data_IF_186926714688
#
_entry.id   IF_186926714688
#
_cell.length_a   1.000
_cell.length_b   1.000
_cell.length_c   1.000
_cell.angle_alpha   90.00
_cell.angle_beta   90.00
_cell.angle_gamma   90.00
#
_symmetry.space_group_name_H-M   'P 1'
#
loop_
_entity.id
_entity.type
_entity.pdbx_description
1 polymer ?
#
# COMPACT_ATOMS: atom_id res chain seq x y z
N UNK A 1 -29.04 10.96 -6.52
CA UNK A 1 -28.41 9.49 -6.71
C UNK A 1 -26.89 9.72 -6.43
N UNK A 2 -26.36 9.54 -5.58
CA UNK A 2 -24.29 9.39 -5.89
C UNK A 2 -23.64 8.86 -7.22
N UNK A 3 -23.03 9.87 -7.85
CA UNK A 3 -22.41 9.25 -8.97
C UNK A 3 -21.62 7.74 -8.26
N UNK A 4 -21.77 7.18 -9.30
CA UNK A 4 -20.88 5.92 -8.94
C UNK A 4 -19.51 6.14 -9.65
N UNK A 5 -18.80 6.13 -8.39
CA UNK A 5 -17.11 6.48 -9.39
C UNK A 5 -16.49 5.28 -10.03
N UNK A 6 -15.88 5.71 -10.97
CA UNK A 6 -14.95 4.58 -11.78
C UNK A 6 -13.65 4.46 -11.18
N UNK A 7 -13.32 3.28 -11.93
CA UNK A 7 -11.75 3.00 -11.93
C UNK A 7 -10.73 3.92 -12.28
N UNK A 8 -10.42 4.15 -11.13
CA UNK A 8 -9.04 5.07 -11.20
C UNK A 8 -7.19 4.26 -11.97
N UNK A 9 -7.28 3.30 -12.74
CA UNK A 9 -6.86 2.45 -13.76
C UNK A 9 -6.33 3.46 -14.66
N UNK A 10 -5.00 3.77 -14.79
CA UNK A 10 -4.29 4.73 -15.93
C UNK A 10 -5.27 5.94 -16.43
N UNK A 11 -5.85 6.18 -15.55
CA UNK A 11 -6.36 7.85 -15.43
C UNK A 11 -5.77 8.77 -16.89
N UNK A 12 -6.20 9.32 -17.22
CA UNK A 12 -5.46 10.54 -18.63
C UNK A 12 -4.65 9.73 -19.57
N UNK A 13 -5.03 8.22 -19.79
CA UNK A 13 -4.13 7.68 -20.54
C UNK A 13 -4.82 6.83 -21.30
N UNK A 14 -4.55 6.81 -23.09
CA UNK A 14 -5.84 5.76 -23.87
C UNK A 14 -6.58 4.35 -23.11
N UNK A 15 -5.46 3.84 -22.24
CA UNK A 15 -5.63 2.28 -21.92
C UNK A 15 -6.52 2.90 -20.24
N UNK A 16 -7.52 4.03 -19.94
CA UNK A 16 -8.28 4.11 -18.84
C UNK A 16 -9.30 3.27 -18.84
N UNK A 17 -9.62 2.29 -17.96
CA UNK A 17 -10.72 1.67 -17.56
C UNK A 17 -11.80 2.25 -17.29
N UNK A 18 -13.02 2.26 -18.12
CA UNK A 18 -13.97 2.28 -17.73
C UNK A 18 -15.15 2.08 -16.97
N UNK A 19 -14.63 0.61 -15.99
CA UNK A 19 -15.58 -0.40 -15.47
C UNK A 19 -15.65 0.85 -13.82
N UNK A 20 -17.16 0.38 -13.84
CA UNK A 20 -17.34 0.88 -12.22
C UNK A 20 -16.45 0.26 -10.73
N UNK A 21 -16.15 1.42 -10.38
CA UNK A 21 -15.30 0.96 -9.04
C UNK A 21 -16.15 0.38 -7.49
N UNK A 22 -15.74 -0.65 -7.76
CA UNK A 22 -16.65 -1.47 -6.20
C UNK A 22 -16.30 -0.49 -4.99
N UNK A 23 -17.68 -0.03 -4.43
CA UNK A 23 -17.41 0.85 -3.11
C UNK A 23 -17.20 0.25 -2.17
N UNK A 24 -17.45 -1.27 -1.85
CA UNK A 24 -16.78 -1.66 -0.57
C UNK A 24 -15.11 -2.52 -0.33
N UNK A 25 -15.21 -2.93 -1.62
CA UNK A 25 -14.23 -3.51 -1.71
C UNK A 25 -12.87 -2.61 -3.45
N UNK A 26 -13.56 -1.96 -3.46
CA UNK A 26 -12.17 -0.97 -4.57
C UNK A 26 -11.46 -0.73 -4.32
N UNK A 27 -11.31 0.05 -3.12
CA UNK A 27 -9.93 1.22 -2.65
C UNK A 27 -8.80 0.54 -2.36
N UNK A 28 -8.04 0.66 -2.87
CA UNK A 28 -7.09 0.30 -2.32
C UNK A 28 -5.65 0.65 -1.19
N UNK A 29 -5.50 -0.30 -0.34
CA UNK A 29 -4.85 0.61 1.10
C UNK A 29 -3.56 1.38 0.85
N UNK A 30 -3.11 1.10 0.05
CA UNK A 30 -1.30 2.10 -0.21
C UNK A 30 -1.81 3.02 -0.97
N UNK A 31 -2.83 3.40 -1.67
CA UNK A 31 -2.81 4.45 -2.97
C UNK A 31 -4.55 5.02 -2.60
N UNK A 32 -5.12 4.71 -1.97
CA UNK A 32 -6.80 4.90 -1.37
C UNK A 32 -7.44 5.58 -2.74
N UNK A 33 -7.02 4.77 -3.94
CA UNK A 33 -7.62 5.26 -5.35
C UNK A 33 -8.88 3.73 -5.03
N UNK A 34 -9.35 4.48 -6.45
CA UNK A 34 -10.87 3.37 -6.41
C UNK A 34 -11.20 2.79 -7.64
N UNK A 35 -10.72 1.06 -7.72
CA UNK A 35 -10.56 0.51 -8.80
C UNK A 35 -11.96 -0.73 -9.18
N UNK A 36 -11.86 -1.16 -10.28
CA UNK A 36 -13.02 -2.11 -10.22
C UNK A 36 -12.37 -3.69 -9.86
N UNK A 37 -13.32 -4.47 -10.22
CA UNK A 37 -13.28 -5.87 -9.94
C UNK A 37 -11.83 -6.90 -10.20
N UNK A 38 -11.61 -5.67 -11.89
CA UNK A 38 -10.36 -6.60 -12.45
C UNK A 38 -8.91 -6.25 -11.83
N UNK A 39 -9.22 -4.67 -11.14
CA UNK A 39 -7.90 -3.68 -10.99
C UNK A 39 -7.58 -3.24 -9.24
N UNK A 40 -8.34 -4.35 -8.63
CA UNK A 40 -8.52 -3.85 -7.18
C UNK A 40 -7.48 -4.57 -6.47
N UNK A 41 -6.45 -5.48 -7.42
CA UNK A 41 -5.32 -5.95 -6.50
C UNK A 41 -3.84 -5.14 -7.16
N UNK A 42 -2.63 -4.73 -6.12
CA UNK A 42 -1.88 -3.73 -6.38
C UNK A 42 -1.11 -4.41 -7.68
N UNK A 43 -0.90 -5.60 -8.11
CA UNK A 43 -0.38 -6.33 -9.65
C UNK A 43 -0.95 -6.01 -10.50
N UNK A 44 -2.39 -5.55 -10.21
CA UNK A 44 -3.35 -5.50 -11.63
C UNK A 44 -2.84 -3.93 -12.22
N UNK A 45 -2.93 -2.99 -11.20
CA UNK A 45 -2.98 -1.30 -11.51
C UNK A 45 -2.05 -1.03 -11.25
N UNK A 46 -0.70 -1.60 -11.15
CA UNK A 46 1.06 -1.22 -10.85
C UNK A 46 1.13 -0.31 -10.07
N UNK A 47 0.41 -0.29 -8.82
CA UNK A 47 0.41 0.39 -7.06
C UNK A 47 1.91 0.82 -7.09
N UNK A 48 2.04 2.34 -7.51
CA UNK A 48 2.92 3.42 -7.62
C UNK A 48 3.64 3.41 -6.12
N UNK A 49 2.71 3.12 -5.05
CA UNK A 49 3.35 3.33 -3.56
C UNK A 49 3.46 1.91 -2.89
N UNK A 50 3.75 1.14 -3.55
CA UNK A 50 3.99 -0.37 -2.84
C UNK A 50 5.66 -0.49 -2.59
N UNK A 51 5.83 0.37 -3.22
CA UNK A 51 7.67 0.56 -2.80
C UNK A 51 8.13 1.15 -1.94
N UNK A 52 7.06 2.34 -2.04
CA UNK A 52 7.27 3.31 -0.53
C UNK A 52 6.59 2.68 0.71
N UNK A 53 5.63 1.82 0.37
CA UNK A 53 5.27 1.56 1.41
C UNK A 53 6.14 -0.18 2.25
N UNK A 54 6.49 -0.54 1.14
CA UNK A 54 7.69 -1.14 1.18
C UNK A 54 8.83 -1.00 2.03
N UNK A 55 9.68 0.34 1.66
CA UNK A 55 10.61 1.04 2.72
C UNK A 55 9.99 1.65 3.65
N UNK A 56 8.46 1.83 3.93
CA UNK A 56 8.24 2.66 5.56
C UNK A 56 8.14 1.23 6.51
N UNK A 57 7.76 0.19 5.83
CA UNK A 57 7.94 -0.88 6.50
C UNK A 57 9.07 -1.91 7.01
N UNK A 58 10.43 -1.34 6.13
CA UNK A 58 11.68 -1.97 6.49
C UNK A 58 11.87 -1.19 7.69
N UNK A 59 11.77 0.42 7.23
CA UNK A 59 12.17 1.82 8.30
C UNK A 59 11.64 1.53 9.80
N UNK A 60 10.59 1.34 9.54
CA UNK A 60 9.80 1.03 11.17
C UNK A 60 10.44 -0.32 11.96
N UNK A 61 10.65 -1.73 10.99
CA UNK A 61 11.22 -2.86 11.48
C UNK A 61 12.49 -2.87 11.99
N UNK A 62 13.44 -2.02 10.79
CA UNK A 62 14.56 -1.83 11.48
C UNK A 62 14.88 -0.74 12.76
N UNK A 63 13.57 0.14 13.13
CA UNK A 63 13.90 1.50 14.01
C UNK A 63 13.28 0.15 15.80
N UNK A 64 12.68 -0.63 15.31
CA UNK A 64 11.91 -1.35 16.35
C UNK A 64 12.93 -2.68 16.89
N UNK A 65 13.37 -3.79 15.84
CA UNK A 65 14.49 -4.37 16.12
C UNK A 65 15.98 -3.56 16.63
N UNK A 66 16.22 -2.27 16.32
CA UNK A 66 17.42 -1.83 16.50
C UNK A 66 16.70 -1.14 18.52
N UNK A 67 15.95 -0.97 18.62
CA UNK A 67 14.99 -0.48 20.04
C UNK A 67 15.18 -1.92 20.69
N UNK A 68 15.22 -2.59 20.30
CA UNK A 68 14.69 -4.15 20.84
C UNK A 68 16.31 -4.93 21.22
N UNK A 69 17.17 -4.27 20.38
CA UNK A 69 18.04 -5.02 20.62
C UNK A 69 18.96 -5.16 21.62
N UNK A 70 19.27 -6.14 22.36
CA UNK A 70 19.56 -7.01 23.58
C UNK A 70 21.25 -6.33 23.58
N UNK A 71 21.46 -5.19 23.84
CA UNK A 71 22.77 -4.63 24.60
C UNK A 71 23.13 -6.10 25.22
N UNK A 72 24.40 -6.95 25.16
CA UNK A 72 25.04 -7.53 26.17
C UNK A 72 24.69 -6.99 27.74
N UNK A 73 24.02 -7.45 28.17
CA UNK A 73 24.71 -6.61 29.76
C UNK A 73 25.89 -6.83 30.42
N UNK A 74 26.59 -5.99 30.67
CA UNK A 74 27.81 -5.83 30.87
C UNK A 74 27.64 -6.37 32.51
N UNK A 75 27.75 -7.93 32.47
CA UNK A 75 27.93 -8.81 33.70
C UNK A 75 29.81 -8.35 34.07
N UNK A 76 29.38 -7.08 35.05
CA UNK A 76 30.69 -6.85 35.63
C UNK A 76 30.24 -7.80 37.02
N UNK A 77 31.24 -9.07 37.01
CA UNK A 77 31.36 -10.23 37.82
C UNK A 77 32.82 -10.14 37.92
N UNK A 78 33.23 -9.40 39.13
CA UNK A 78 34.24 -9.55 40.17
C UNK A 78 35.26 -10.23 39.92
#
# INVERSE_FOLDING_TARGET
>A
MPAKKRCQFQINTESQCNSAALRLVGECPHCLAQFCGAHRLPEHHSCNNLEDCRQQAFLKNKEKLESERTVASKMATA
#
